data_IF_228448353001
#
_entry.id   IF_228448353001
#
_cell.length_a   1.000
_cell.length_b   1.000
_cell.length_c   1.000
_cell.angle_alpha   90.00
_cell.angle_beta   90.00
_cell.angle_gamma   90.00
#
_symmetry.space_group_name_H-M   'P 1'
#
loop_
_entity.id
_entity.type
_entity.pdbx_description
1 polymer ?
#
# COMPACT_ATOMS: atom_id res chain seq x y z
N UNK A 1 -2.03 5.57 21.81
CA UNK A 1 -3.31 5.94 21.30
C UNK A 1 -4.44 5.74 21.86
N UNK A 2 -5.71 6.20 21.83
CA UNK A 2 -6.75 6.13 22.59
C UNK A 2 -8.25 5.73 21.24
N UNK A 3 -8.53 4.76 21.12
CA UNK A 3 -10.02 4.33 20.04
C UNK A 3 -10.84 4.53 20.67
N UNK A 4 -12.12 5.25 19.93
CA UNK A 4 -13.23 5.49 20.43
C UNK A 4 -13.61 4.83 19.01
N UNK A 5 -15.16 4.43 19.31
CA UNK A 5 -16.40 4.52 18.46
C UNK A 5 -17.82 5.50 18.42
N UNK A 6 -17.43 6.30 18.33
CA UNK A 6 -18.23 7.69 17.90
C UNK A 6 -19.70 7.42 17.45
N UNK A 7 -19.62 6.40 16.41
CA UNK A 7 -21.07 5.78 15.40
C UNK A 7 -21.32 4.70 15.71
N UNK A 8 -20.65 4.24 16.91
CA UNK A 8 -21.41 2.41 17.38
C UNK A 8 -21.50 1.42 16.04
N UNK A 9 -20.32 1.18 15.86
CA UNK A 9 -20.04 0.35 14.58
C UNK A 9 -19.97 -0.89 15.19
N UNK A 10 -20.32 -2.21 14.82
CA UNK A 10 -20.41 -3.08 14.86
C UNK A 10 -18.84 -3.80 15.98
N UNK A 11 -19.06 -4.70 16.46
CA UNK A 11 -17.74 -5.00 17.40
C UNK A 11 -16.87 -5.57 16.50
N UNK A 12 -17.15 -5.91 15.90
CA UNK A 12 -16.03 -6.60 14.73
C UNK A 12 -15.39 -5.83 13.97
N UNK A 13 -15.37 -4.60 13.81
CA UNK A 13 -14.84 -3.47 12.97
C UNK A 13 -14.11 -2.83 14.44
N UNK A 14 -14.07 -2.62 15.53
CA UNK A 14 -13.55 -1.92 16.92
C UNK A 14 -12.41 -3.00 16.79
N UNK A 15 -12.67 -4.62 16.97
CA UNK A 15 -11.69 -5.76 17.17
C UNK A 15 -10.68 -5.94 16.15
N UNK A 16 -11.55 -5.15 14.92
CA UNK A 16 -10.38 -5.42 13.85
C UNK A 16 -8.84 -4.11 13.39
N UNK A 17 -9.37 -2.99 14.47
CA UNK A 17 -8.69 -1.72 14.66
C UNK A 17 -8.09 -2.02 15.89
N UNK A 18 -8.71 -2.87 17.06
CA UNK A 18 -7.75 -3.57 18.48
C UNK A 18 -6.24 -4.36 17.66
N UNK A 19 -6.97 -4.60 16.56
CA UNK A 19 -5.97 -5.83 16.86
C UNK A 19 -5.23 -6.28 15.29
N UNK A 20 -4.97 -5.09 14.89
CA UNK A 20 -3.92 -4.34 13.82
C UNK A 20 -2.54 -5.48 14.21
N UNK A 21 -2.24 -6.23 13.27
CA UNK A 21 -1.15 -7.06 13.08
C UNK A 21 -0.04 -6.39 12.65
N UNK A 22 0.11 -4.80 12.13
CA UNK A 22 1.17 -4.42 11.14
C UNK A 22 2.32 -4.65 11.75
N UNK A 23 3.08 -5.31 11.51
CA UNK A 23 4.80 -5.13 11.96
C UNK A 23 5.33 -4.88 10.69
N UNK A 24 6.34 -4.13 11.24
CA UNK A 24 7.59 -4.12 10.25
C UNK A 24 8.52 -4.87 10.38
N UNK A 25 8.07 -6.11 10.79
CA UNK A 25 9.68 -6.92 11.16
C UNK A 25 10.76 -6.49 12.37
N UNK A 26 11.90 -7.13 12.11
CA UNK A 26 13.55 -6.19 12.90
C UNK A 26 13.37 -5.35 12.20
N UNK A 27 13.15 -4.45 11.24
CA UNK A 27 13.47 -3.38 10.44
C UNK A 27 13.08 -1.70 12.13
N UNK A 28 13.98 -1.01 11.55
CA UNK A 28 13.92 0.56 12.21
C UNK A 28 12.69 1.11 11.54
N UNK A 29 12.95 1.45 10.58
CA UNK A 29 12.01 2.24 9.45
C UNK A 29 11.17 1.23 7.83
N UNK A 30 10.09 1.62 7.96
CA UNK A 30 9.32 0.84 6.60
C UNK A 30 9.39 1.50 5.79
N UNK A 31 9.23 1.19 3.94
CA UNK A 31 9.13 1.94 2.81
C UNK A 31 8.01 3.21 3.45
N UNK A 32 6.79 2.32 4.04
CA UNK A 32 5.69 3.00 4.11
C UNK A 32 6.18 4.06 5.03
N UNK A 33 6.62 4.31 5.90
CA UNK A 33 7.20 5.05 7.35
C UNK A 33 8.00 6.07 6.37
N UNK A 34 9.14 5.74 5.62
CA UNK A 34 10.26 7.23 4.92
C UNK A 34 9.25 7.73 3.97
N UNK A 35 8.85 7.15 3.25
CA UNK A 35 7.82 8.43 2.34
C UNK A 35 6.94 9.27 3.05
N UNK A 36 6.22 9.06 4.27
CA UNK A 36 5.47 9.95 4.55
C UNK A 36 6.65 11.29 5.74
N UNK A 37 6.03 12.09 5.73
CA UNK A 37 6.89 13.40 6.17
C UNK A 37 7.50 12.93 7.45
N UNK A 38 8.49 13.33 7.51
CA UNK A 38 9.75 12.68 8.55
C UNK A 38 9.36 13.48 9.94
N UNK A 39 8.41 15.02 10.16
CA UNK A 39 8.19 16.03 10.88
C UNK A 39 6.71 15.34 11.28
N UNK A 40 5.57 14.89 10.36
CA UNK A 40 4.56 14.13 10.58
C UNK A 40 4.92 12.72 11.66
N UNK A 41 5.78 12.25 11.16
CA UNK A 41 5.97 10.80 12.10
C UNK A 41 7.03 11.38 13.17
N UNK A 42 7.56 12.06 13.49
CA UNK A 42 8.02 11.98 14.59
C UNK A 42 7.10 12.61 15.68
N UNK A 43 6.07 13.87 15.00
CA UNK A 43 5.24 14.07 15.68
C UNK A 43 4.00 13.41 16.65
N UNK A 44 4.15 12.05 15.34
CA UNK A 44 3.13 11.49 16.00
C UNK A 44 3.34 10.40 16.57
N UNK A 45 4.61 10.03 16.87
CA UNK A 45 5.68 9.35 17.83
C UNK A 45 5.56 9.75 19.21
N UNK A 46 5.97 11.10 19.12
CA UNK A 46 5.86 11.60 20.00
C UNK A 46 5.02 12.38 20.99
N UNK A 47 3.32 12.19 20.44
CA UNK A 47 2.16 12.36 20.83
C UNK A 47 1.60 11.29 20.77
N UNK A 48 1.60 10.05 20.83
CA UNK A 48 1.07 8.76 20.68
C UNK A 48 -0.24 8.35 21.45
N UNK A 49 -0.03 8.92 22.32
CA UNK A 49 -0.20 8.87 23.94
C UNK A 49 -1.69 9.60 23.82
N UNK A 50 -1.26 10.67 23.39
CA UNK A 50 -2.24 12.18 23.18
C UNK A 50 -3.31 11.57 22.58
N UNK A 51 -3.22 11.15 20.85
CA UNK A 51 -3.85 10.87 19.80
C UNK A 51 -4.94 9.92 20.05
N UNK A 52 -6.20 10.52 19.39
CA UNK A 52 -7.52 9.72 19.66
C UNK A 52 -6.91 9.08 18.14
N UNK A 53 -7.85 8.34 17.67
CA UNK A 53 -8.76 7.63 16.03
C UNK A 53 -9.80 7.03 16.74
N UNK A 54 -11.02 7.43 15.86
CA UNK A 54 -11.95 6.80 15.46
C UNK A 54 -11.97 5.39 14.78
N UNK A 55 -13.22 4.41 15.41
CA UNK A 55 -13.31 2.77 14.00
C UNK A 55 -13.50 3.32 12.71
N UNK A 56 -14.58 4.17 12.68
CA UNK A 56 -15.10 5.21 11.59
C UNK A 56 -13.57 5.49 10.08
N UNK A 57 -12.19 5.88 10.63
CA UNK A 57 -11.32 6.33 10.36
C UNK A 57 -10.69 4.96 9.56
N UNK A 58 -10.53 3.96 10.22
CA UNK A 58 -9.78 2.83 9.60
C UNK A 58 -10.58 1.52 9.07
N UNK A 59 -11.62 2.52 8.14
CA UNK A 59 -12.87 2.01 7.35
C UNK A 59 -12.15 1.24 6.13
N UNK A 60 -11.64 2.37 5.70
CA UNK A 60 -10.74 2.20 4.03
C UNK A 60 -9.49 1.77 4.12
N UNK A 61 -8.96 1.86 5.13
CA UNK A 61 -8.05 1.11 5.60
C UNK A 61 -8.41 -0.81 5.52
N UNK A 62 -9.26 -1.40 6.44
CA UNK A 62 -9.98 -2.38 6.56
C UNK A 62 -10.03 -2.58 5.11
N UNK A 63 -11.48 -2.05 4.12
CA UNK A 63 -11.15 -2.04 2.90
C UNK A 63 -10.20 -2.71 1.76
N UNK A 64 -9.18 -1.78 1.97
CA UNK A 64 -7.56 -2.17 1.47
C UNK A 64 -7.07 -3.39 1.78
N UNK A 65 -7.13 -4.03 2.89
CA UNK A 65 -6.66 -5.22 3.95
C UNK A 65 -7.65 -6.01 3.43
N UNK A 66 -8.59 -6.09 3.12
CA UNK A 66 -9.72 -7.28 2.58
C UNK A 66 -9.44 -7.58 1.42
N UNK A 67 -9.14 -6.58 0.12
CA UNK A 67 -9.09 -6.09 -1.27
C UNK A 67 -7.56 -6.99 -1.50
N UNK A 68 -6.78 -7.05 -0.42
CA UNK A 68 -5.34 -7.16 -0.91
C UNK A 68 -5.11 -9.03 -0.22
N UNK A 69 -5.92 -9.22 0.29
CA UNK A 69 -6.17 -10.64 1.32
C UNK A 69 -6.69 -11.65 0.27
N UNK A 70 -7.80 -11.04 -0.77
CA UNK A 70 -8.66 -11.68 -1.52
C UNK A 70 -7.70 -11.71 -2.84
N UNK A 71 -6.89 -10.97 -3.34
CA UNK A 71 -6.33 -10.89 -4.65
C UNK A 71 -4.56 -11.47 -4.49
N UNK A 72 -4.36 -11.67 -3.17
CA UNK A 72 -3.69 -12.62 -2.88
C UNK A 72 -3.77 -13.71 -2.54
N UNK A 73 -4.93 -14.24 -2.30
CA UNK A 73 -5.44 -15.63 -2.72
C UNK A 73 -6.06 -16.29 -3.92
N UNK A 74 -6.06 -15.01 -4.86
CA UNK A 74 -6.21 -15.47 -6.30
C UNK A 74 -5.05 -15.34 -7.14
N UNK A 75 -3.72 -15.39 -6.55
CA UNK A 75 -2.31 -15.43 -7.11
C UNK A 75 -1.95 -16.39 -7.41
N UNK A 76 -2.24 -17.52 -8.57
CA UNK A 76 -1.95 -18.68 -8.32
C UNK A 76 -0.47 -18.97 -9.53
N UNK A 77 -0.41 -17.97 -10.04
CA UNK A 77 0.88 -18.35 -11.79
C UNK A 77 2.38 -18.68 -10.75
N UNK A 78 2.78 -19.15 -11.65
CA UNK A 78 4.18 -19.57 -12.07
C UNK A 78 5.17 -17.96 -11.78
N UNK A 79 6.11 -18.29 -10.89
CA UNK A 79 6.74 -16.88 -10.85
C UNK A 79 6.45 -15.76 -10.50
N UNK A 80 5.15 -16.00 -9.27
CA UNK A 80 4.45 -14.74 -8.85
C UNK A 80 4.99 -15.31 -7.44
N UNK A 81 5.34 -13.94 -6.25
CA UNK A 81 6.09 -13.52 -5.05
C UNK A 81 4.95 -12.88 -4.60
N UNK A 82 4.33 -13.46 -3.35
CA UNK A 82 2.80 -12.28 -2.68
C UNK A 82 3.37 -12.15 -1.33
N UNK A 83 3.47 -10.62 -1.24
CA UNK A 83 3.72 -10.14 0.33
C UNK A 83 4.95 -10.71 0.69
N UNK A 84 5.68 -10.60 -0.07
CA UNK A 84 7.26 -10.94 0.53
C UNK A 84 7.98 -9.38 1.03
N UNK A 85 8.72 -10.08 2.38
CA UNK A 85 8.88 -9.00 3.19
C UNK A 85 10.43 -8.92 2.99
N UNK A 86 10.67 -7.82 2.19
CA UNK A 86 12.52 -7.74 2.19
C UNK A 86 12.88 -6.50 3.09
N UNK A 87 14.71 -6.64 3.00
CA UNK A 87 15.15 -5.71 4.17
C UNK A 87 15.97 -5.81 4.11
N UNK A 88 17.14 -4.18 3.92
CA UNK A 88 18.14 -3.82 3.75
C UNK A 88 19.01 -2.51 4.81
N UNK A 89 19.85 -3.02 5.00
CA UNK A 89 20.77 -2.37 5.64
C UNK A 89 20.99 -0.73 5.62
N UNK A 90 21.02 -0.04 5.77
CA UNK A 90 22.07 1.34 5.38
C UNK A 90 22.07 2.03 6.02
N UNK A 91 23.51 2.03 6.48
CA UNK A 91 24.62 2.42 7.74
C UNK A 91 23.71 1.63 8.72
N UNK A 92 22.96 2.61 9.97
CA UNK A 92 22.55 2.09 11.43
C UNK A 92 21.04 1.60 11.26
N UNK A 93 20.64 2.29 9.90
CA UNK A 93 18.70 1.74 9.93
C UNK A 93 19.12 0.46 9.01
N UNK A 94 17.89 -0.08 9.54
CA UNK A 94 17.49 -1.61 8.74
C UNK A 94 16.08 -0.99 7.63
N UNK A 95 15.88 -0.68 6.54
CA UNK A 95 14.83 -0.80 6.04
C UNK A 95 14.27 -1.86 5.37
N UNK A 96 12.84 -1.93 5.45
CA UNK A 96 11.91 -2.78 5.45
C UNK A 96 11.03 -2.66 4.14
N UNK A 97 10.23 -3.34 3.61
CA UNK A 97 8.60 -3.47 2.78
C UNK A 97 8.20 -4.23 2.40
N UNK A 98 7.27 -4.51 2.83
CA UNK A 98 6.25 -6.02 2.19
C UNK A 98 5.70 -5.14 0.90
N UNK A 99 5.91 -6.62 0.04
CA UNK A 99 5.76 -5.85 -2.02
C UNK A 99 4.93 -6.71 -2.19
N UNK A 100 3.26 -5.95 -2.81
CA UNK A 100 2.20 -6.62 -2.87
C UNK A 100 2.43 -8.44 -3.83
N UNK A 101 3.20 -7.91 -5.16
CA UNK A 101 3.39 -8.76 -6.06
C UNK A 101 4.28 -8.40 -6.55
N UNK A 102 5.08 -9.74 -6.88
CA UNK A 102 6.24 -9.89 -7.77
C UNK A 102 5.99 -10.98 -8.51
N UNK A 103 6.23 -10.49 -10.29
CA UNK A 103 6.38 -11.54 -10.80
C UNK A 103 7.74 -11.46 -11.40
N UNK A 104 8.57 -12.94 -11.45
CA UNK A 104 9.56 -13.27 -11.84
C UNK A 104 9.39 -13.70 -13.41
N UNK A 105 10.11 -13.61 -14.41
CA UNK A 105 10.15 -14.12 -15.43
C UNK A 105 11.29 -14.79 -16.09
N UNK A 106 12.21 -15.12 -15.19
CA UNK A 106 13.28 -16.08 -15.17
C UNK A 106 14.74 -14.85 -15.75
N UNK A 107 14.23 -13.55 -15.97
CA UNK A 107 15.49 -12.62 -16.32
C UNK A 107 15.03 -11.31 -16.16
N UNK A 108 13.80 -10.89 -15.15
CA UNK A 108 13.66 -9.74 -14.73
C UNK A 108 12.53 -10.08 -13.67
N UNK A 109 12.22 -9.26 -12.71
CA UNK A 109 11.06 -8.86 -11.75
C UNK A 109 10.25 -7.74 -12.11
N UNK A 110 9.10 -7.69 -12.55
CA UNK A 110 7.78 -6.66 -12.49
C UNK A 110 7.35 -6.81 -10.94
N UNK A 111 7.11 -5.66 -10.75
CA UNK A 111 6.54 -4.92 -9.17
C UNK A 111 5.16 -4.18 -9.82
N UNK A 112 3.92 -4.65 -8.70
CA UNK A 112 3.01 -4.12 -8.98
C UNK A 112 2.50 -4.04 -7.60
N UNK A 113 1.49 -2.92 -7.31
CA UNK A 113 0.84 -3.00 -5.96
C UNK A 113 -0.26 -2.26 -5.98
N UNK A 114 -1.53 -3.10 -5.12
CA UNK A 114 -2.51 -2.76 -5.16
C UNK A 114 -3.05 -1.63 -4.58
N UNK A 115 -3.99 -0.48 -5.09
CA UNK A 115 -4.33 0.52 -4.09
C UNK A 115 -5.87 0.19 -4.11
N UNK A 116 -6.68 0.38 -3.03
CA UNK A 116 -7.69 0.63 -2.87
C UNK A 116 -8.18 2.21 -3.01
N UNK A 117 -8.47 3.26 -4.05
CA UNK A 117 -8.12 4.30 -4.14
C UNK A 117 -9.63 4.97 -4.49
N UNK A 118 -9.43 6.62 -4.81
CA UNK A 118 -10.58 7.13 -5.48
C UNK A 118 -10.45 7.53 -6.66
N UNK A 119 -11.37 7.83 -7.58
CA UNK A 119 -11.11 8.24 -8.96
C UNK A 119 -9.88 9.34 -8.93
N UNK A 120 -10.21 10.52 -8.34
CA UNK A 120 -9.44 11.67 -8.30
C UNK A 120 -7.80 11.61 -7.67
N UNK A 121 -7.56 10.36 -7.15
CA UNK A 121 -5.91 9.62 -6.93
C UNK A 121 -5.48 9.54 -8.17
N UNK A 122 -6.51 8.89 -8.93
CA UNK A 122 -5.48 8.84 -10.59
C UNK A 122 -5.47 9.79 -11.14
N UNK A 123 -6.73 10.76 -11.30
CA UNK A 123 -6.29 11.96 -12.37
C UNK A 123 -5.69 12.57 -12.02
N UNK A 124 -5.22 13.29 -10.79
CA UNK A 124 -3.97 14.46 -9.62
C UNK A 124 -2.58 13.27 -9.96
N UNK A 125 -2.93 12.19 -9.88
CA UNK A 125 -2.11 11.36 -9.59
C UNK A 125 -1.10 11.15 -7.84
N UNK A 126 -0.50 10.66 -7.90
CA UNK A 126 0.21 10.62 -6.03
C UNK A 126 1.47 10.00 -6.05
N UNK A 127 2.62 11.14 -5.99
CA UNK A 127 3.70 11.07 -5.85
C UNK A 127 4.12 9.88 -4.99
N UNK A 128 3.71 9.85 -4.13
CA UNK A 128 3.76 8.48 -2.68
C UNK A 128 4.08 7.10 -3.48
N UNK A 129 3.06 7.15 -4.34
CA UNK A 129 2.93 5.93 -5.53
C UNK A 129 4.18 5.68 -6.09
N UNK A 130 5.31 6.68 -6.44
CA UNK A 130 6.39 6.70 -6.86
C UNK A 130 7.31 6.68 -6.03
N UNK A 131 7.40 7.21 -4.76
CA UNK A 131 8.45 7.05 -4.02
C UNK A 131 8.29 5.68 -3.17
N UNK A 132 7.06 4.84 -3.39
CA UNK A 132 6.94 3.57 -2.72
C UNK A 132 7.32 2.30 -3.17
N UNK A 133 7.07 2.89 -5.06
CA UNK A 133 7.74 1.67 -5.73
C UNK A 133 8.49 1.45 -5.92
N UNK A 134 9.69 2.73 -6.27
CA UNK A 134 10.97 2.77 -6.38
C UNK A 134 11.84 2.40 -5.02
N UNK A 135 11.31 2.77 -3.86
CA UNK A 135 11.48 1.81 -2.89
C UNK A 135 11.78 0.30 -2.88
N UNK A 136 10.60 -0.42 -3.53
CA UNK A 136 10.33 -1.77 -3.73
C UNK A 136 11.51 -2.39 -4.29
N UNK A 137 11.80 -1.15 -5.77
CA UNK A 137 12.69 -1.80 -6.78
C UNK A 137 14.02 -1.55 -6.08
N UNK A 138 14.24 -0.65 -5.20
CA UNK A 138 15.13 -0.60 -4.42
C UNK A 138 15.92 -1.98 -3.57
N UNK A 139 14.57 -2.16 -2.98
CA UNK A 139 14.93 -3.44 -2.30
C UNK A 139 15.15 -4.91 -2.89
N UNK A 140 14.38 -5.22 -3.70
CA UNK A 140 14.17 -5.87 -4.80
C UNK A 140 15.95 -5.71 -5.67
N UNK A 141 16.48 -4.82 -5.88
CA UNK A 141 18.12 -4.57 -6.25
C UNK A 141 19.06 -5.20 -5.05
N UNK A 142 18.64 -4.82 -4.00
CA UNK A 142 19.31 -5.14 -3.03
C UNK A 142 19.74 -7.05 -2.36
N UNK A 143 18.34 -7.57 -2.44
CA UNK A 143 17.88 -8.40 -2.34
C UNK A 143 18.12 -10.03 -3.64
N UNK A 144 17.35 -9.50 -4.42
CA UNK A 144 17.37 -10.33 -5.78
C UNK A 144 18.93 -10.34 -6.88
N UNK A 145 19.24 -11.17 -7.45
CA UNK A 145 20.14 -10.69 -8.72
C UNK A 145 19.41 -10.90 -9.95
N UNK A 146 18.06 -10.36 -9.53
CA UNK A 146 17.47 -10.13 -11.19
C UNK A 146 17.38 -8.72 -10.84
N UNK A 147 17.21 -7.83 -12.78
CA UNK A 147 16.95 -6.62 -12.47
C UNK A 147 15.19 -6.20 -12.44
N UNK A 148 15.06 -5.31 -11.98
CA UNK A 148 13.42 -4.79 -11.94
C UNK A 148 13.14 -4.56 -13.27
N UNK A 149 12.12 -4.80 -14.53
CA UNK A 149 12.03 -4.39 -15.06
C UNK A 149 10.87 -3.21 -15.90
N UNK A 150 9.52 -3.40 -14.47
CA UNK A 150 8.89 -2.83 -14.27
C UNK A 150 7.78 -2.01 -12.93
N UNK A 151 7.62 -1.53 -12.79
CA UNK A 151 6.94 -1.21 -11.62
C UNK A 151 5.72 -0.61 -11.32
N UNK A 152 4.60 -0.70 -11.05
CA UNK A 152 2.87 -0.16 -11.44
C UNK A 152 2.07 -0.30 -10.69
N UNK A 153 1.34 0.52 -10.07
CA UNK A 153 -0.06 0.61 -9.39
C UNK A 153 -1.16 0.05 -10.29
N UNK A 154 -1.69 -0.46 -9.25
CA UNK A 154 -3.02 -1.09 -9.97
C UNK A 154 -4.34 -0.71 -9.09
N UNK A 155 -4.89 0.58 -9.30
CA UNK A 155 -6.03 1.11 -9.11
C UNK A 155 -7.16 0.62 -9.13
N UNK A 156 -7.75 0.37 -7.58
CA UNK A 156 -9.07 0.09 -7.84
C UNK A 156 -10.14 0.96 -6.92
N UNK A 157 -11.10 1.68 -8.39
CA UNK A 157 -11.56 2.62 -8.00
C UNK A 157 -12.65 2.47 -7.24
N UNK A 158 -13.04 3.20 -5.84
CA UNK A 158 -14.26 2.85 -4.98
C UNK A 158 -15.18 3.48 -5.14
N UNK A 159 -15.06 4.41 -5.98
CA UNK A 159 -16.18 5.20 -6.38
C UNK A 159 -16.21 5.85 -7.76
N UNK A 160 -15.90 4.90 -8.60
CA UNK A 160 -15.53 4.51 -9.93
C UNK A 160 -17.41 5.02 -10.39
N UNK A 161 -17.78 5.83 -11.58
CA UNK A 161 -19.21 5.43 -11.81
C UNK A 161 -19.17 5.43 -13.36
N UNK A 162 -19.84 5.04 -13.45
CA UNK A 162 -20.06 4.40 -15.41
C UNK A 162 -20.27 5.57 -15.96
N UNK A 163 -21.45 6.47 -15.83
CA UNK A 163 -21.78 7.68 -16.12
C UNK A 163 -21.22 8.46 -16.54
N UNK A 164 -20.31 8.52 -15.77
CA UNK A 164 -18.95 9.79 -16.09
C UNK A 164 -18.03 9.48 -16.62
N UNK A 165 -17.73 8.32 -16.76
CA UNK A 165 -16.56 7.67 -17.78
C UNK A 165 -17.37 7.70 -19.05
N UNK A 166 -18.79 7.69 -19.69
CA UNK A 166 -19.32 7.68 -20.71
C UNK A 166 -19.65 9.18 -20.88
N UNK A 167 -19.60 10.34 -19.77
CA UNK A 167 -18.92 11.91 -20.58
C UNK A 167 -17.78 12.71 -20.55
N UNK A 168 -17.17 11.51 -19.53
CA UNK A 168 -15.72 12.84 -19.94
C UNK A 168 -14.30 11.55 -20.01
N UNK A 169 -13.48 12.22 -21.28
CA UNK A 169 -12.35 11.33 -21.62
C UNK A 169 -11.38 11.93 -20.11
N UNK A 170 -11.08 12.43 -19.73
CA UNK A 170 -10.34 12.84 -18.45
C UNK A 170 -10.82 12.06 -17.66
N UNK A 171 -11.85 11.37 -17.40
CA UNK A 171 -12.43 10.25 -16.51
C UNK A 171 -11.67 9.05 -16.30
N UNK A 172 -11.31 8.31 -14.96
CA UNK A 172 -11.00 6.77 -15.85
C UNK A 172 -12.38 5.94 -16.40
N UNK A 173 -12.08 5.19 -17.46
CA UNK A 173 -13.22 4.49 -18.42
C UNK A 173 -13.43 2.96 -17.60
N UNK A 174 -11.91 2.83 -16.77
CA UNK A 174 -12.58 1.36 -16.17
C UNK A 174 -12.49 1.42 -14.57
N UNK A 175 -13.01 0.79 -13.63
CA UNK A 175 -13.19 0.61 -12.04
C UNK A 175 -11.90 0.32 -12.05
N UNK A 176 -11.31 -0.44 -12.62
CA UNK A 176 -10.14 -0.62 -12.32
C UNK A 176 -8.56 -0.32 -13.03
N UNK A 177 -7.32 0.21 -13.11
CA UNK A 177 -6.81 1.35 -13.68
C UNK A 177 -5.42 0.56 -13.18
N UNK A 178 -4.33 0.12 -14.34
CA UNK A 178 -2.86 0.19 -14.45
C UNK A 178 -2.48 1.46 -14.60
N UNK A 179 -1.26 1.31 -13.64
CA UNK A 179 -0.49 2.58 -14.07
C UNK A 179 1.04 2.46 -13.42
N UNK A 180 1.75 2.91 -15.29
CA UNK A 180 3.24 2.59 -15.04
C UNK A 180 3.81 3.82 -14.23
N UNK A 181 4.57 3.28 -13.19
CA UNK A 181 5.72 3.82 -12.82
C UNK A 181 6.93 4.48 -12.76
N UNK A 182 7.05 6.25 -13.24
CA UNK A 182 8.34 5.61 -13.82
C UNK A 182 9.59 5.56 -12.80
#
# INVERSE_FOLDING_TARGET
>A
MKITNNYDLPQSFVNFVRNDKYSKGAANISVTSIIDSPRIRLMRDAHRDEMTSDVSDMIWPLFGTAVHHVLESASTDDGVTIEERLFHKINKWVLSGAIDHQKDDGKSISITDYKVTSVWSVIHGKVEWEYQLNCYAYLIDKNKDLPVKSIQVVAILRDWNRREAERRSDYPQAPVVTIDVP
#
